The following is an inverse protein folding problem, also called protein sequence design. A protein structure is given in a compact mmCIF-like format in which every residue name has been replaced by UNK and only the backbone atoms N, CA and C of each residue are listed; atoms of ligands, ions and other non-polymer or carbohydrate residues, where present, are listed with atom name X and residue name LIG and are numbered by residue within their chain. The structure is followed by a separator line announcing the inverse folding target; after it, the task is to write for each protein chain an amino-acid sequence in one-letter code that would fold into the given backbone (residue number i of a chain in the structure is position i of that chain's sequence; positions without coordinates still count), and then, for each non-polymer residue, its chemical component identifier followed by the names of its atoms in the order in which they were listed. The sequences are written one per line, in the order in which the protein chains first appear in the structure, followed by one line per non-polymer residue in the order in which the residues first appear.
data_IF_921431731296
#
_entry.id   IF_921431731296
#
_cell.length_a   1.000
_cell.length_b   1.000
_cell.length_c   1.000
_cell.angle_alpha   90.00
_cell.angle_beta   90.00
_cell.angle_gamma   90.00
#
_symmetry.space_group_name_H-M   'P 1'
#
loop_
_entity.id
_entity.type
_entity.pdbx_description
1 polymer ?
#
# COMPACT_ATOMS: atom_id res chain seq x y z
N UNK A 1 -24.68 12.86 21.18
CA UNK A 1 -25.18 12.54 19.98
C UNK A 1 -23.91 12.06 18.83
N UNK A 2 -23.95 11.29 18.06
CA UNK A 2 -22.92 11.02 17.24
C UNK A 2 -23.04 11.80 16.28
N UNK A 3 -22.41 13.12 15.54
CA UNK A 3 -22.35 13.76 14.21
C UNK A 3 -22.57 12.77 13.25
N UNK A 4 -23.00 13.12 12.19
CA UNK A 4 -23.26 12.14 10.44
C UNK A 4 -21.74 11.69 10.72
N UNK A 5 -20.53 12.40 10.56
CA UNK A 5 -19.32 12.02 10.18
C UNK A 5 -18.90 10.58 11.23
N UNK A 6 -18.91 10.46 12.34
CA UNK A 6 -18.92 9.64 13.11
C UNK A 6 -19.77 8.26 13.12
N UNK A 7 -20.96 8.61 13.04
CA UNK A 7 -21.33 7.21 12.25
C UNK A 7 -21.03 6.70 10.79
N UNK A 8 -21.09 7.59 10.03
CA UNK A 8 -20.12 6.98 8.61
C UNK A 8 -18.96 6.52 9.07
N UNK A 9 -18.10 6.47 9.77
CA UNK A 9 -16.54 5.95 10.39
C UNK A 9 -16.92 4.84 10.86
N UNK A 10 -17.96 4.41 12.26
CA UNK A 10 -18.69 3.20 12.34
C UNK A 10 -18.76 2.78 11.18
N UNK A 11 -19.72 2.42 10.94
CA UNK A 11 -20.58 2.16 9.76
C UNK A 11 -19.18 1.45 8.57
N UNK A 12 -18.34 2.17 8.63
CA UNK A 12 -17.10 1.74 7.66
C UNK A 12 -16.34 0.93 8.26
N UNK A 13 -15.90 1.37 9.61
CA UNK A 13 -15.20 0.11 10.61
C UNK A 13 -16.16 -1.12 10.68
N UNK A 14 -16.68 -1.20 10.70
CA UNK A 14 -17.91 -2.29 10.93
C UNK A 14 -17.86 -3.46 9.97
N UNK A 15 -17.73 -2.69 8.31
CA UNK A 15 -17.24 -3.75 7.58
C UNK A 15 -16.26 -3.80 7.42
N UNK A 16 -15.19 -3.26 7.12
CA UNK A 16 -13.69 -3.73 7.71
C UNK A 16 -13.26 -4.48 8.46
N UNK A 17 -13.77 -5.11 9.32
CA UNK A 17 -13.94 -5.93 10.50
C UNK A 17 -14.56 -7.20 10.31
N UNK A 18 -15.54 -7.12 9.48
CA UNK A 18 -16.55 -8.45 8.99
C UNK A 18 -15.53 -8.73 7.03
N UNK A 19 -14.69 -7.97 6.86
CA UNK A 19 -13.61 -7.99 5.70
C UNK A 19 -12.55 -9.06 6.55
N UNK A 20 -12.32 -9.46 7.87
CA UNK A 20 -11.20 -9.49 8.04
C UNK A 20 -9.95 -8.90 8.15
N UNK A 21 -8.96 -8.46 9.35
CA UNK A 21 -7.67 -8.00 9.06
C UNK A 21 -6.69 -8.26 8.59
N UNK A 22 -6.99 -9.68 7.72
CA UNK A 22 -5.22 -10.30 7.03
C UNK A 22 -6.18 -9.72 5.46
N UNK A 23 -7.65 -9.46 5.12
CA UNK A 23 -8.29 -9.17 3.85
C UNK A 23 -7.77 -7.61 3.69
N UNK A 24 -8.37 -6.55 4.53
CA UNK A 24 -7.88 -5.71 4.33
C UNK A 24 -6.32 -5.09 4.74
N UNK A 25 -5.79 -5.63 5.19
CA UNK A 25 -3.83 -5.07 5.59
C UNK A 25 -3.67 -5.82 4.22
N UNK A 26 -3.88 -6.72 3.40
CA UNK A 26 -3.77 -6.94 1.85
C UNK A 26 -4.35 -6.07 0.88
N UNK A 27 -4.99 -6.21 0.83
CA UNK A 27 -5.98 -4.96 -0.13
C UNK A 27 -5.57 -3.48 0.02
N UNK A 28 -5.55 -2.69 1.47
CA UNK A 28 -5.29 -1.44 1.62
C UNK A 28 -3.59 -1.79 1.46
N UNK A 29 -3.04 -2.55 2.18
CA UNK A 29 -1.29 -2.15 2.41
C UNK A 29 -0.96 -2.73 1.47
N UNK A 30 -1.14 -3.84 0.68
CA UNK A 30 -0.13 -4.40 -0.18
C UNK A 30 -0.78 -3.71 -1.50
N UNK A 31 -1.85 -4.22 -1.67
CA UNK A 31 -2.25 -3.53 -3.27
C UNK A 31 -2.50 -2.30 -3.56
N UNK A 32 -2.69 -1.64 -2.45
CA UNK A 32 -3.11 0.06 -2.89
C UNK A 32 -2.25 1.16 -2.76
N UNK A 33 -1.05 0.44 -1.86
CA UNK A 33 0.29 1.15 -1.44
C UNK A 33 1.45 0.86 -1.98
N UNK A 34 1.57 -0.65 -1.46
CA UNK A 34 2.71 -1.17 -1.69
C UNK A 34 2.63 -1.46 -3.48
N UNK A 35 1.91 -2.00 -3.95
CA UNK A 35 1.98 -2.23 -5.23
C UNK A 35 1.72 -0.50 -6.25
N UNK A 36 0.93 0.14 -5.70
CA UNK A 36 0.71 1.23 -6.57
C UNK A 36 2.54 2.07 -5.88
N UNK A 37 3.31 2.36 -5.28
CA UNK A 37 4.29 2.74 -4.96
C UNK A 37 5.28 2.29 -5.70
N UNK A 38 5.34 0.64 -5.82
CA UNK A 38 6.57 0.15 -6.73
C UNK A 38 6.07 0.33 -7.84
N UNK A 39 4.83 0.34 -8.15
CA UNK A 39 4.85 1.16 -10.16
C UNK A 39 5.21 2.14 -10.41
N UNK A 40 4.81 3.28 -9.37
CA UNK A 40 5.50 4.35 -9.59
C UNK A 40 7.07 4.58 -9.49
N UNK A 41 8.14 3.64 -8.57
CA UNK A 41 9.44 3.98 -8.74
C UNK A 41 9.95 3.35 -9.95
N UNK A 42 9.31 2.28 -10.00
CA UNK A 42 9.51 1.39 -11.62
C UNK A 42 9.48 2.25 -12.71
N UNK A 43 8.37 2.58 -12.99
CA UNK A 43 8.02 3.41 -14.43
C UNK A 43 9.49 4.80 -14.07
N UNK A 44 9.20 5.13 -13.18
CA UNK A 44 10.22 6.58 -12.49
C UNK A 44 11.74 5.89 -13.18
N UNK A 45 12.46 4.87 -12.81
CA UNK A 45 13.39 4.15 -13.08
C UNK A 45 13.52 4.00 -14.48
N UNK A 46 12.65 3.46 -15.46
CA UNK A 46 12.61 3.05 -16.73
C UNK A 46 12.75 4.64 -16.98
N UNK A 47 11.61 5.97 -17.11
CA UNK A 47 11.87 6.99 -17.57
C UNK A 47 13.38 7.67 -17.13
N UNK A 48 13.42 7.68 -16.16
CA UNK A 48 15.15 8.30 -15.77
C UNK A 48 15.93 7.60 -16.97
N UNK A 49 16.27 6.19 -16.99
CA UNK A 49 17.41 5.60 -17.77
C UNK A 49 17.31 5.64 -19.08
N UNK A 50 15.90 5.81 -19.38
CA UNK A 50 16.08 6.58 -20.86
C UNK A 50 16.58 8.09 -21.18
N UNK A 51 15.91 8.88 -20.43
CA UNK A 51 16.88 10.37 -20.13
C UNK A 51 17.78 10.53 -20.47
N UNK A 52 18.67 9.43 -19.70
CA UNK A 52 20.36 9.93 -19.50
C UNK A 52 21.17 8.65 -20.30
N UNK A 53 19.91 7.81 -20.78
CA UNK A 53 21.01 6.55 -21.71
C UNK A 53 20.26 6.01 -22.98
N UNK A 54 20.08 7.13 -23.98
CA UNK A 54 18.93 7.17 -25.29
C UNK A 54 19.63 5.69 -25.89
N UNK A 55 20.98 5.59 -25.80
CA UNK A 55 21.49 4.24 -26.34
C UNK A 55 21.03 3.19 -26.02
N UNK A 56 20.32 2.99 -24.77
CA UNK A 56 19.95 1.58 -24.54
C UNK A 56 18.42 1.30 -25.15
N UNK A 57 18.40 0.06 -25.96
CA UNK A 57 16.73 -0.12 -25.96
C UNK A 57 16.57 -0.82 -24.99
N UNK A 58 14.56 -0.48 -25.15
CA UNK A 58 13.77 -1.27 -24.19
C UNK A 58 14.45 -2.57 -24.05
N UNK A 59 14.34 -3.51 -24.88
CA UNK A 59 15.14 -4.87 -24.92
C UNK A 59 16.24 -5.32 -24.15
N UNK A 60 16.96 -4.43 -24.19
CA UNK A 60 18.10 -4.53 -23.52
C UNK A 60 17.89 -4.32 -21.82
N UNK A 61 17.52 -3.32 -21.51
CA UNK A 61 16.66 -2.74 -20.22
C UNK A 61 16.69 -3.57 -19.25
N UNK A 62 15.43 -4.52 -20.34
CA UNK A 62 14.67 -5.44 -19.61
C UNK A 62 15.07 -7.20 -19.77
N UNK A 63 15.90 -7.31 -20.33
CA UNK A 63 17.12 -8.25 -20.27
C UNK A 63 18.55 -8.33 -19.28
N UNK A 64 18.71 -7.18 -18.74
CA UNK A 64 19.55 -7.26 -18.13
C UNK A 64 18.97 -7.83 -16.75
N UNK A 65 20.06 -8.11 -16.01
CA UNK A 65 20.18 -9.38 -14.95
C UNK A 65 19.98 -7.89 -13.79
N UNK A 66 20.83 -7.01 -14.09
CA UNK A 66 20.76 -5.80 -12.99
C UNK A 66 19.36 -5.16 -12.72
N UNK A 67 18.57 -5.31 -14.03
CA UNK A 67 17.33 -4.95 -13.81
C UNK A 67 15.69 -5.80 -13.45
N UNK A 68 15.88 -6.86 -13.61
CA UNK A 68 14.72 -7.94 -13.30
C UNK A 68 15.59 -8.08 -11.22
N UNK A 69 16.71 -8.15 -11.30
CA UNK A 69 17.17 -8.52 -9.57
C UNK A 69 16.78 -6.74 -9.07
N UNK A 70 16.73 -6.00 -9.65
CA UNK A 70 16.37 -4.86 -9.20
C UNK A 70 14.64 -4.24 -8.86
N UNK A 71 14.21 -5.24 -10.16
CA UNK A 71 12.81 -5.45 -9.68
C UNK A 71 12.08 -6.40 -8.83
N UNK A 72 12.52 -7.67 -8.55
CA UNK A 72 12.41 -8.32 -7.59
C UNK A 72 12.57 -7.76 -6.33
N UNK A 73 13.76 -7.40 -6.01
CA UNK A 73 13.99 -6.96 -4.63
C UNK A 73 13.35 -5.25 -4.43
N UNK A 74 12.77 -4.84 -5.11
CA UNK A 74 11.97 -3.15 -5.06
C UNK A 74 10.68 -4.12 -4.24
N UNK A 75 10.08 -4.67 -5.68
CA UNK A 75 8.74 -5.44 -5.72
C UNK A 75 8.44 -6.66 -3.94
N UNK A 76 9.44 -6.75 -3.19
CA UNK A 76 9.66 -7.22 -2.09
C UNK A 76 9.61 -6.38 -0.92
N UNK A 77 10.47 -5.24 -1.26
CA UNK A 77 10.64 -4.21 -0.50
C UNK A 77 9.23 -3.04 -0.22
N UNK A 78 9.09 -2.46 -1.58
CA UNK A 78 7.17 -2.02 -1.17
C UNK A 78 6.41 -3.21 -1.10
N UNK A 79 6.32 -4.30 -1.13
CA UNK A 79 5.26 -5.36 -0.48
C UNK A 79 5.24 -5.54 0.87
N UNK A 80 6.05 -5.65 1.22
CA UNK A 80 6.66 -5.54 3.19
C UNK A 80 6.30 -4.16 3.89
N UNK A 81 6.59 -3.27 3.08
CA UNK A 81 6.09 -1.87 3.66
C UNK A 81 4.68 -1.92 2.88
N UNK A 82 4.07 -2.18 2.11
CA UNK A 82 3.17 -1.95 2.24
C UNK A 82 1.73 -2.74 3.10
N UNK A 83 2.49 -3.88 3.54
CA UNK A 83 1.85 -5.20 4.51
C UNK A 83 2.14 -4.05 6.00
N UNK A 84 3.20 -3.68 5.95
CA UNK A 84 3.51 -3.09 7.07
C UNK A 84 2.31 -1.67 7.63
N UNK A 85 2.39 -1.15 6.34
CA UNK A 85 1.36 -0.14 6.70
C UNK A 85 -0.38 -0.22 6.66
N UNK A 86 -0.91 -1.17 5.90
CA UNK A 86 -1.80 -1.86 6.35
C UNK A 86 -2.29 -2.14 7.47
N UNK A 87 -0.80 -2.60 8.40
CA UNK A 87 -1.61 -3.17 9.68
C UNK A 87 -1.51 -1.91 10.66
N UNK A 88 -0.68 -0.90 10.32
CA UNK A 88 -0.19 0.29 10.77
C UNK A 88 -1.45 1.08 11.02
N UNK A 89 -2.38 1.25 9.55
CA UNK A 89 -3.52 1.25 9.28
C UNK A 89 -4.69 1.06 10.46
N UNK A 90 -4.57 -0.44 10.38
CA UNK A 90 -5.78 -1.40 10.98
C UNK A 90 -5.79 -1.05 12.16
N UNK A 91 -4.23 -0.95 12.88
CA UNK A 91 -4.40 -0.42 14.37
C UNK A 91 -4.96 1.05 14.40
N UNK A 92 -4.79 2.31 13.59
CA UNK A 92 -4.76 3.25 14.03
C UNK A 92 -6.55 3.03 13.79
N UNK A 93 -7.20 2.47 13.19
CA UNK A 93 -8.68 2.26 12.90
C UNK A 93 -8.93 1.73 13.96
N UNK A 94 -8.74 0.79 14.31
CA UNK A 94 -9.01 0.06 15.90
C UNK A 94 -9.02 0.48 17.23
N UNK A 95 -7.59 1.72 17.37
CA UNK A 95 -8.02 2.85 18.45
C UNK A 95 -8.68 3.30 18.69
N UNK A 96 -9.08 4.37 17.79
CA UNK A 96 -10.04 5.22 17.07
C UNK A 96 -11.70 4.75 17.31
N UNK A 97 -11.72 3.52 17.27
CA UNK A 97 -12.96 2.58 17.55
C UNK A 97 -12.85 2.30 18.89
N UNK A 98 -12.35 1.75 19.64
CA UNK A 98 -12.43 2.00 20.61
C UNK A 98 -12.24 3.28 22.09
N UNK A 99 -11.62 4.17 21.24
CA UNK A 99 -11.93 5.41 21.59
C UNK A 99 -13.07 5.64 22.11
N UNK A 100 -14.06 5.60 20.87
CA UNK A 100 -15.34 5.75 20.20
C UNK A 100 -16.27 5.74 21.42
N UNK A 101 -16.26 4.09 21.33
CA UNK A 101 -17.10 3.16 22.22
C UNK A 101 -17.23 3.53 23.83
N UNK A 102 -15.55 4.19 23.73
CA UNK A 102 -15.59 4.28 25.70
C UNK A 102 -16.35 5.15 25.56
N UNK A 103 -17.00 6.25 24.68
CA UNK A 103 -17.63 7.51 24.85
C UNK A 103 -18.96 7.09 24.91
N UNK A 104 -19.29 6.38 24.37
CA UNK A 104 -20.37 5.88 24.39
C UNK A 104 -21.42 4.99 25.01
N UNK A 105 -20.60 4.17 26.35
CA UNK A 105 -20.86 3.82 27.53
C UNK A 105 -20.94 4.84 28.61
#
# INVERSE_FOLDING_TARGET
MLTQKEKAALNKWKKMRETGKNKFVFRTGFLLYGMTLYLCYTISLIVINFVYHPEITLKDYFTSNIFLNRLLTTFILFGLMGWFMGNSIWRSYKRRWDEFSDKMN
#
